data_IF_051951892935
#
_entry.id   IF_051951892935
#
_cell.length_a   1.000
_cell.length_b   1.000
_cell.length_c   1.000
_cell.angle_alpha   90.00
_cell.angle_beta   90.00
_cell.angle_gamma   90.00
#
_symmetry.space_group_name_H-M   'P 1'
#
loop_
_entity.id
_entity.type
_entity.pdbx_description
1 polymer ?
#
# COMPACT_ATOMS: atom_id res chain seq x y z
N UNK A 1 -16.42 -21.20 -19.26
CA UNK A 1 -15.68 -20.67 -17.56
C UNK A 1 -14.61 -19.31 -18.31
N UNK A 2 -15.29 -18.64 -17.98
CA UNK A 2 -14.15 -17.13 -18.29
C UNK A 2 -13.84 -17.19 -16.83
N UNK A 3 -12.55 -17.23 -17.34
CA UNK A 3 -11.38 -16.70 -16.17
C UNK A 3 -12.15 -15.23 -15.85
N UNK A 4 -13.03 -14.76 -15.08
CA UNK A 4 -12.93 -13.42 -15.00
C UNK A 4 -11.25 -12.97 -14.37
N UNK A 5 -11.29 -11.67 -15.12
CA UNK A 5 -10.19 -10.70 -15.17
C UNK A 5 -9.72 -10.83 -13.16
N UNK A 6 -8.93 -11.47 -12.79
CA UNK A 6 -8.98 -11.15 -11.10
C UNK A 6 -8.45 -10.01 -10.85
N UNK A 7 -9.55 -8.64 -10.71
CA UNK A 7 -8.77 -7.46 -10.64
C UNK A 7 -7.85 -7.39 -9.68
N UNK A 8 -6.37 -7.46 -10.29
CA UNK A 8 -4.40 -7.70 -9.20
C UNK A 8 -4.69 -5.98 -8.01
N UNK A 9 -4.96 -6.14 -7.06
CA UNK A 9 -4.92 -5.11 -6.09
C UNK A 9 -4.12 -4.29 -6.74
N UNK A 10 -4.23 -3.11 -6.77
CA UNK A 10 -2.82 -1.89 -7.75
C UNK A 10 -2.02 -1.17 -6.80
N UNK A 11 -2.42 -1.61 -5.52
CA UNK A 11 -1.60 -0.84 -3.98
C UNK A 11 -1.91 -1.57 -2.89
N UNK A 12 -1.39 -1.41 -2.28
CA UNK A 12 -1.95 -1.49 -0.32
C UNK A 12 -3.24 -1.36 -0.55
N UNK A 13 -4.14 -2.55 0.58
CA UNK A 13 -5.26 -3.00 1.30
C UNK A 13 -5.55 -2.37 2.61
N UNK A 14 -6.31 -2.03 3.14
CA UNK A 14 -6.15 -1.97 4.49
C UNK A 14 -6.73 -3.70 4.48
N UNK A 15 -6.82 -3.97 5.64
CA UNK A 15 -7.53 -5.27 6.29
C UNK A 15 -8.84 -5.68 7.38
N UNK A 16 -9.68 -5.83 6.60
CA UNK A 16 -10.91 -6.01 6.46
C UNK A 16 -11.30 -6.36 8.64
N UNK A 17 -11.68 -5.86 9.60
CA UNK A 17 -11.87 -6.34 11.38
C UNK A 17 -11.16 -5.87 12.07
N UNK A 18 -9.96 -4.73 11.09
CA UNK A 18 -8.82 -4.18 12.44
C UNK A 18 -9.90 -2.91 12.89
N UNK A 19 -9.54 -2.78 13.97
CA UNK A 19 -10.00 -1.27 14.73
C UNK A 19 -9.12 -0.30 14.52
N UNK A 20 -9.39 0.85 14.31
CA UNK A 20 -8.72 2.28 13.96
C UNK A 20 -7.36 2.43 15.28
N UNK A 21 -7.85 1.71 16.25
CA UNK A 21 -6.74 1.71 17.64
C UNK A 21 -5.48 0.55 17.56
N UNK A 22 -6.11 -0.23 16.12
CA UNK A 22 -4.49 -1.04 15.69
C UNK A 22 -4.92 -1.33 14.27
N UNK A 23 -4.54 0.30 13.52
CA UNK A 23 -5.08 0.58 12.35
C UNK A 23 -4.31 -0.59 11.13
N UNK A 24 -3.74 -1.09 11.49
CA UNK A 24 -1.88 -1.77 10.91
C UNK A 24 -1.99 -2.92 10.81
N UNK A 25 -2.09 -4.14 11.06
CA UNK A 25 -1.14 -5.26 10.99
C UNK A 25 -0.73 -5.56 9.78
N UNK A 26 0.70 -6.41 9.52
CA UNK A 26 1.40 -6.63 8.82
C UNK A 26 0.86 -7.26 7.59
N UNK A 27 -0.19 -7.05 6.92
CA UNK A 27 -0.70 -8.38 5.84
C UNK A 27 0.47 -7.94 4.54
N UNK A 28 0.61 -8.88 4.51
CA UNK A 28 1.59 -9.32 3.20
C UNK A 28 0.42 -9.23 2.04
N UNK A 29 0.73 -8.62 0.91
CA UNK A 29 -0.42 -8.24 -0.20
C UNK A 29 0.64 -8.01 -1.32
N UNK A 30 -0.51 -7.82 -2.75
CA UNK A 30 0.58 -8.15 -3.73
C UNK A 30 -0.11 -6.64 -4.69
N UNK A 31 0.47 -6.57 -5.17
CA UNK A 31 0.31 -5.06 -6.30
C UNK A 31 0.90 -5.41 -7.37
N UNK A 32 -0.07 -4.49 -8.63
CA UNK A 32 0.76 -4.45 -10.04
C UNK A 32 0.52 -3.23 -10.11
N UNK A 33 1.64 -2.41 -10.89
CA UNK A 33 1.63 -1.11 -11.51
C UNK A 33 1.87 -1.55 -13.08
N UNK A 34 1.12 -0.65 -13.68
CA UNK A 34 1.25 -0.34 -15.17
C UNK A 34 1.99 0.95 -15.10
N UNK A 35 3.40 0.73 -15.82
CA UNK A 35 3.77 2.36 -16.77
C UNK A 35 3.44 2.90 -17.50
N UNK A 36 3.72 4.32 -17.85
CA UNK A 36 3.55 4.76 -18.87
C UNK A 36 3.75 4.34 -20.29
N UNK A 37 4.87 3.75 -19.70
CA UNK A 37 5.72 2.64 -21.22
C UNK A 37 4.51 1.51 -21.77
N UNK A 38 3.85 0.80 -20.60
CA UNK A 38 2.79 0.02 -21.19
C UNK A 38 3.33 -1.18 -20.42
N UNK A 39 4.32 -1.10 -19.82
CA UNK A 39 5.13 -2.50 -19.15
C UNK A 39 4.51 -2.34 -17.61
N UNK A 40 4.44 -3.32 -17.50
CA UNK A 40 3.78 -4.05 -16.17
C UNK A 40 4.97 -4.50 -14.82
N UNK A 41 4.80 -4.03 -13.55
CA UNK A 41 5.59 -4.36 -12.45
C UNK A 41 4.56 -5.01 -11.49
N UNK A 42 4.67 -6.46 -11.01
CA UNK A 42 4.15 -7.04 -10.31
C UNK A 42 5.64 -7.14 -8.87
N UNK A 43 4.57 -6.99 -7.69
CA UNK A 43 5.97 -6.78 -6.66
C UNK A 43 4.24 -7.37 -5.80
N UNK A 44 4.96 -8.27 -4.36
CA UNK A 44 4.87 -8.43 -2.90
C UNK A 44 5.17 -7.10 -2.36
N UNK A 45 4.66 -6.72 -1.33
CA UNK A 45 4.95 -5.98 -0.10
C UNK A 45 4.69 -6.45 1.30
N UNK A 46 5.18 -6.26 2.17
CA UNK A 46 4.69 -6.04 3.82
C UNK A 46 4.60 -4.74 4.19
N UNK A 47 4.20 -4.49 4.99
CA UNK A 47 4.15 -3.45 5.86
C UNK A 47 5.57 -3.35 6.53
N UNK A 48 6.42 -2.14 6.62
CA UNK A 48 7.31 -2.47 6.87
C UNK A 48 7.40 -0.84 8.57
N UNK A 49 6.58 -0.12 8.20
CA UNK A 49 6.58 1.25 9.46
C UNK A 49 5.18 1.82 9.54
N UNK A 50 5.22 2.24 10.33
CA UNK A 50 4.26 3.97 10.35
C UNK A 50 5.06 4.49 11.45
N UNK A 51 5.17 6.01 10.87
CA UNK A 51 5.53 7.17 11.61
C UNK A 51 4.88 8.16 11.65
N UNK A 52 4.56 8.57 12.54
CA UNK A 52 3.41 9.80 13.01
C UNK A 52 3.99 10.74 13.00
N UNK A 53 4.59 11.83 12.61
CA UNK A 53 4.86 13.25 12.20
C UNK A 53 4.45 14.34 12.22
N UNK A 54 3.97 15.05 13.22
CA UNK A 54 3.35 16.73 13.67
C UNK A 54 1.67 16.29 13.16
N UNK A 55 1.39 16.86 11.67
CA UNK A 55 0.19 16.36 11.56
C UNK A 55 0.15 15.33 10.36
N UNK A 56 0.77 14.73 10.04
CA UNK A 56 1.01 13.79 8.65
C UNK A 56 1.24 12.37 9.67
N UNK A 57 0.36 11.30 9.32
CA UNK A 57 0.80 10.08 9.57
C UNK A 57 1.52 9.53 8.10
N UNK A 58 2.26 8.94 8.20
CA UNK A 58 3.34 8.05 6.78
C UNK A 58 3.31 6.32 7.28
N UNK A 59 2.41 6.05 6.15
CA UNK A 59 2.81 4.51 6.38
C UNK A 59 3.70 3.49 4.84
N UNK A 60 4.87 3.26 5.59
CA UNK A 60 5.41 2.42 4.62
C UNK A 60 5.31 1.19 4.07
N UNK A 61 5.48 0.73 3.25
CA UNK A 61 5.42 -1.00 2.75
C UNK A 61 6.90 -0.79 2.23
N UNK A 62 6.93 -2.41 2.19
CA UNK A 62 9.18 -2.69 1.59
C UNK A 62 8.35 -3.97 0.86
N UNK A 63 8.82 -4.16 -0.51
CA UNK A 63 9.08 -5.95 -1.15
C UNK A 63 9.87 -5.74 -2.38
N UNK A 64 9.56 -6.50 -3.16
CA UNK A 64 10.37 -7.37 -4.00
C UNK A 64 9.45 -7.14 -5.57
N UNK A 65 9.84 -6.50 -6.41
CA UNK A 65 9.84 -6.84 -8.21
C UNK A 65 9.78 -8.26 -8.09
N UNK A 66 8.42 -9.03 -8.67
CA UNK A 66 8.77 -10.50 -8.08
C UNK A 66 8.65 -10.54 -9.74
N UNK A 67 7.72 -9.99 -10.66
CA UNK A 67 7.43 -10.04 -12.39
C UNK A 67 8.13 -8.85 -12.80
N UNK A 68 8.17 -8.52 -14.03
CA UNK A 68 8.01 -7.44 -15.05
C UNK A 68 8.88 -6.32 -15.07
N UNK A 69 9.14 -5.41 -15.54
CA UNK A 69 9.95 -4.15 -15.85
C UNK A 69 10.52 -3.85 -13.90
N UNK A 70 11.99 -3.89 -13.76
CA UNK A 70 12.61 -3.22 -12.81
C UNK A 70 12.63 -4.94 -11.93
N UNK A 71 12.46 -6.20 -12.59
CA UNK A 71 12.41 -7.54 -11.51
C UNK A 71 13.73 -7.23 -11.16
N UNK A 72 13.62 -7.76 -9.75
CA UNK A 72 14.23 -7.97 -8.63
C UNK A 72 15.08 -6.70 -8.10
N UNK A 73 14.24 -5.48 -8.30
CA UNK A 73 14.54 -4.92 -7.69
C UNK A 73 13.44 -4.35 -6.29
N UNK A 74 14.23 -3.98 -5.30
CA UNK A 74 13.62 -3.49 -3.90
C UNK A 74 12.31 -2.43 -4.22
N UNK A 75 11.71 -2.43 -3.71
CA UNK A 75 10.34 -1.74 -3.52
C UNK A 75 10.13 -1.07 -2.32
N UNK A 76 10.22 0.58 -2.37
CA UNK A 76 9.66 1.44 -0.98
C UNK A 76 8.28 2.29 -1.82
N UNK A 77 6.97 1.54 -0.52
CA UNK A 77 5.70 2.19 -1.05
C UNK A 77 5.41 2.64 0.37
N UNK A 78 5.62 4.23 -0.10
CA UNK A 78 4.81 5.26 1.02
C UNK A 78 3.55 5.66 0.55
N UNK A 79 2.42 5.61 1.54
CA UNK A 79 0.97 6.33 1.87
C UNK A 79 1.25 7.73 2.88
N UNK A 80 1.29 8.74 2.68
CA UNK A 80 0.89 9.82 3.24
C UNK A 80 -0.13 10.44 3.07
N UNK A 81 -0.81 10.84 4.78
CA UNK A 81 -2.32 11.18 4.86
C UNK A 81 -2.08 12.20 6.52
N UNK A 82 -2.98 13.24 6.24
CA UNK A 82 -2.79 13.98 7.32
C UNK A 82 -3.60 13.08 8.61
N UNK A 83 -2.81 13.13 10.15
CA UNK A 83 -3.59 12.68 11.08
C UNK A 83 -4.83 12.78 11.36
N UNK A 84 -5.35 14.10 10.95
CA UNK A 84 -6.40 14.57 11.51
C UNK A 84 -7.59 13.96 10.39
N UNK A 85 -7.30 14.02 9.26
CA UNK A 85 -8.29 12.92 8.35
C UNK A 85 -8.45 11.43 9.00
N UNK A 86 -7.06 10.98 8.94
CA UNK A 86 -7.55 9.66 9.52
C UNK A 86 -8.38 9.40 10.66
N UNK A 87 -7.66 10.27 11.91
CA UNK A 87 -8.89 10.14 13.41
C UNK A 87 -10.12 10.35 12.87
N UNK A 88 -10.45 11.85 11.77
CA UNK A 88 -11.76 11.82 11.67
C UNK A 88 -12.30 10.87 11.52
N UNK A 89 -11.92 9.93 10.06
CA UNK A 89 -12.50 8.80 9.24
C UNK A 89 -12.59 7.40 10.63
N UNK A 90 -11.72 7.51 11.37
CA UNK A 90 -11.86 6.14 12.19
C UNK A 90 -12.61 6.69 13.24
N UNK A 91 -13.34 7.72 13.72
CA UNK A 91 -14.27 8.13 14.65
C UNK A 91 -15.91 7.81 13.79
N UNK A 92 -15.83 7.89 12.19
CA UNK A 92 -16.89 7.47 11.86
C UNK A 92 -17.14 6.27 11.51
N UNK A 93 -16.04 5.66 11.62
CA UNK A 93 -16.27 3.87 10.60
C UNK A 93 -15.31 2.87 11.85
N UNK A 94 -15.98 2.73 13.13
CA UNK A 94 -15.49 2.17 14.02
C UNK A 94 -14.95 0.77 13.95
N UNK A 95 -15.17 0.07 13.03
CA UNK A 95 -15.38 -1.05 12.74
C UNK A 95 -14.12 -1.26 11.51
N UNK A 96 -12.86 0.19 11.15
CA UNK A 96 -12.00 0.27 10.46
C UNK A 96 -12.46 0.89 9.30
N UNK A 97 -11.23 1.03 8.44
CA UNK A 97 -11.39 1.90 6.79
C UNK A 97 -10.98 0.70 5.93
N UNK A 98 -12.16 1.22 4.81
CA UNK A 98 -11.88 -0.06 3.98
C UNK A 98 -10.92 0.78 2.78
N UNK A 99 -11.03 2.18 2.66
CA UNK A 99 -10.11 2.63 1.62
C UNK A 99 -9.56 4.32 2.36
N UNK A 100 -8.15 4.31 2.43
CA UNK A 100 -7.82 5.54 2.60
C UNK A 100 -7.54 6.18 1.54
N UNK A 101 -7.05 7.42 1.54
CA UNK A 101 -6.94 8.22 0.64
C UNK A 101 -5.44 9.47 0.68
N UNK A 102 -4.95 9.32 0.32
CA UNK A 102 -3.08 9.87 0.55
C UNK A 102 -2.30 10.13 -0.41
N UNK A 103 -1.18 10.86 -0.41
CA UNK A 103 -0.31 11.36 -1.17
C UNK A 103 0.42 9.83 -1.02
N UNK A 104 0.91 9.20 -2.33
CA UNK A 104 1.62 7.94 -2.48
C UNK A 104 2.65 8.29 -3.34
N UNK A 105 3.58 7.67 -2.84
CA UNK A 105 4.98 7.19 -3.89
C UNK A 105 5.78 5.97 -3.51
N UNK A 106 6.25 5.44 -4.68
CA UNK A 106 6.79 4.38 -5.27
C UNK A 106 7.64 4.32 -5.45
N UNK A 107 9.32 4.08 -4.51
CA UNK A 107 10.23 4.22 -4.93
C UNK A 107 10.75 2.36 -5.33
N UNK A 108 11.30 2.42 -6.56
CA UNK A 108 12.01 1.26 -7.28
C UNK A 108 13.51 1.72 -7.10
N UNK A 109 14.07 0.51 -6.27
CA UNK A 109 15.71 0.69 -5.95
C UNK A 109 16.21 -1.02 -6.70
N UNK A 110 17.18 -0.64 -7.37
CA UNK A 110 18.18 -1.65 -8.00
C UNK A 110 19.90 -1.56 -6.86
N UNK A 111 19.88 -2.87 -6.73
CA UNK A 111 21.11 -2.75 -6.65
C UNK A 111 22.18 -3.21 -7.74
N UNK A 112 23.23 -2.00 -8.16
CA UNK A 112 24.10 -2.31 -9.30
C UNK A 112 25.07 -3.30 -9.02
#
# INVERSE_FOLDING_TARGET
>A
MVLEDVRRPTGPSLETGLTCSSPLTTSEAEATITWNTGETSWFDYTQASINVGGLTTVVAYVGTVLHGKFYGSTVTWTITYTSALLNLACLINPEGLSVLQGVSQLTVTRVL
#
